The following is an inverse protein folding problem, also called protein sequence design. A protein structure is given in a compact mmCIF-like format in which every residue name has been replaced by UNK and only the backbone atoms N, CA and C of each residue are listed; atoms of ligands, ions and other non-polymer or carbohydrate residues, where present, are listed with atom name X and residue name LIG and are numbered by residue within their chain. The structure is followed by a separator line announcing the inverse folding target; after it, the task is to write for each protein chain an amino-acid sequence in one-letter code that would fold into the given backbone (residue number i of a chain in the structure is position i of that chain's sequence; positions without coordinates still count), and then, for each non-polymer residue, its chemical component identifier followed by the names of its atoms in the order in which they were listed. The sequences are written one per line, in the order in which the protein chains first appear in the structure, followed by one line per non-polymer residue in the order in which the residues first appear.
data_IF_715096842756
#
_entry.id   IF_715096842756
#
_cell.length_a   1.000
_cell.length_b   1.000
_cell.length_c   1.000
_cell.angle_alpha   90.00
_cell.angle_beta   90.00
_cell.angle_gamma   90.00
#
_symmetry.space_group_name_H-M   'P 1'
#
loop_
_entity.id
_entity.type
_entity.pdbx_description
1 polymer ?
#
# COMPACT_ATOMS: atom_id res chain seq x y z
N UNK A 1 -12.43 -7.19 1.09
CA UNK A 1 -11.91 -6.78 2.64
C UNK A 1 -10.74 -6.64 3.00
N UNK A 2 -9.82 -5.68 2.97
CA UNK A 2 -8.64 -5.48 3.66
C UNK A 2 -8.84 -5.09 5.39
N UNK A 3 -9.61 -4.54 5.38
CA UNK A 3 -10.22 -3.77 6.98
C UNK A 3 -9.59 -4.97 7.92
N UNK A 4 -10.20 -6.02 7.92
CA UNK A 4 -9.94 -7.77 8.69
C UNK A 4 -8.64 -8.61 8.26
N UNK A 5 -8.19 -8.05 7.31
CA UNK A 5 -6.62 -9.02 6.86
C UNK A 5 -5.46 -8.24 7.39
N UNK A 6 -5.53 -7.03 6.82
CA UNK A 6 -4.02 -5.85 7.10
C UNK A 6 -3.91 -6.49 8.19
N UNK A 7 -2.36 -6.55 8.81
CA UNK A 7 -1.97 -6.81 10.14
C UNK A 7 -0.77 -4.88 10.02
N UNK A 8 -0.27 -5.15 11.69
CA UNK A 8 0.83 -4.33 11.65
C UNK A 8 1.35 -4.57 10.68
N UNK A 9 2.64 -3.90 10.38
CA UNK A 9 4.03 -3.90 9.79
C UNK A 9 3.73 -4.89 8.03
N UNK A 10 2.78 -5.10 7.27
CA UNK A 10 2.50 -5.67 6.31
C UNK A 10 2.85 -4.73 5.37
N UNK A 11 2.93 -5.16 3.97
CA UNK A 11 2.80 -4.12 2.68
C UNK A 11 1.46 -4.35 2.24
N UNK A 12 0.89 -3.37 1.99
CA UNK A 12 -0.44 -2.71 1.88
C UNK A 12 -0.57 -2.96 0.25
N UNK A 13 -0.78 -4.03 -0.72
CA UNK A 13 -0.63 -3.87 -2.50
C UNK A 13 -2.51 -3.76 -2.64
N UNK A 14 -2.26 -2.83 -3.46
CA UNK A 14 -3.84 -2.33 -4.24
C UNK A 14 -3.62 -1.32 -4.84
N UNK A 15 -4.94 -1.85 -5.69
CA UNK A 15 -5.31 -0.69 -6.79
C UNK A 15 -6.37 0.52 -6.28
N UNK A 16 -6.29 0.49 -5.17
CA UNK A 16 -7.26 1.61 -4.68
C UNK A 16 -6.90 2.80 -4.22
N UNK A 17 -6.49 4.14 -5.24
CA UNK A 17 -5.84 4.91 -5.17
C UNK A 17 -7.53 6.06 -4.38
N UNK A 18 -7.27 6.12 -3.61
CA UNK A 18 -7.78 7.06 -2.85
C UNK A 18 -8.07 7.63 -0.83
N UNK A 19 -8.26 8.15 -0.73
CA UNK A 19 -7.93 9.07 0.80
C UNK A 19 -8.59 7.62 1.56
N UNK A 20 -9.55 6.29 1.18
CA UNK A 20 -10.22 5.37 2.33
C UNK A 20 -9.18 4.57 2.20
N UNK A 21 -8.35 4.55 1.24
CA UNK A 21 -6.78 3.50 1.44
C UNK A 21 -5.98 3.81 2.35
N UNK A 22 -5.73 5.54 2.42
CA UNK A 22 -4.60 5.77 3.74
C UNK A 22 -4.92 5.45 4.85
N UNK A 23 -6.43 5.63 5.20
CA UNK A 23 -7.47 5.41 6.30
C UNK A 23 -7.45 4.33 6.97
N UNK A 24 -7.52 3.01 5.97
CA UNK A 24 -7.15 1.64 6.44
C UNK A 24 -5.78 1.53 6.82
N UNK A 25 -4.79 1.97 6.16
CA UNK A 25 -3.06 1.53 6.47
C UNK A 25 -3.21 2.29 7.85
N UNK A 26 -3.72 3.48 7.88
CA UNK A 26 -3.29 3.55 9.72
C UNK A 26 -3.93 2.99 10.43
N UNK A 27 -5.32 2.73 10.17
CA UNK A 27 -6.30 1.63 11.28
C UNK A 27 -5.84 0.66 11.16
N UNK A 28 -4.98 -0.36 10.20
CA UNK A 28 -4.21 -1.32 10.64
C UNK A 28 -2.48 -1.52 10.64
N UNK A 29 -1.91 0.04 10.73
CA UNK A 29 -0.68 0.05 11.10
C UNK A 29 0.47 -0.41 10.68
N UNK A 30 0.46 -0.39 9.15
CA UNK A 30 0.67 -1.26 7.91
C UNK A 30 2.19 -0.22 7.65
N UNK A 31 3.12 -0.55 7.61
CA UNK A 31 4.56 -0.61 6.54
C UNK A 31 4.78 0.45 5.99
N UNK A 32 4.11 0.01 4.69
CA UNK A 32 3.24 0.65 3.91
C UNK A 32 2.53 0.51 2.53
N UNK A 33 1.89 1.62 2.05
CA UNK A 33 0.76 1.25 0.82
C UNK A 33 1.45 1.40 -0.54
N UNK A 34 0.93 0.09 -1.20
CA UNK A 34 1.85 -0.16 -2.52
C UNK A 34 0.68 0.16 -3.85
N UNK A 35 0.45 1.26 -4.45
CA UNK A 35 -0.13 0.97 -5.77
C UNK A 35 0.25 0.36 -6.89
N UNK A 36 -0.88 -0.84 -7.46
CA UNK A 36 0.04 -1.38 -8.49
C UNK A 36 -1.18 -0.71 -9.65
N UNK A 37 -0.50 -1.86 -11.08
CA UNK A 37 -1.39 -1.34 -12.40
C UNK A 37 -0.95 -0.21 -13.27
N UNK A 38 0.02 0.76 -12.52
CA UNK A 38 -0.02 2.18 -13.27
C UNK A 38 -0.81 2.94 -12.69
N UNK A 39 -1.49 2.81 -11.50
CA UNK A 39 -2.86 4.09 -10.92
C UNK A 39 -1.80 4.55 -9.54
N UNK A 40 -1.97 6.11 -9.74
CA UNK A 40 -1.18 7.10 -8.92
C UNK A 40 -2.42 7.16 -8.06
N UNK A 41 -1.71 7.67 -7.02
CA UNK A 41 -2.70 8.94 -5.98
C UNK A 41 -2.88 10.25 -6.29
N UNK A 42 -3.97 10.77 -6.06
CA UNK A 42 -4.78 11.80 -6.37
C UNK A 42 -3.91 12.58 -4.99
N UNK A 43 -4.18 14.20 -5.27
CA UNK A 43 -3.55 15.10 -3.89
C UNK A 43 -3.98 14.99 -3.19
N UNK A 44 -5.15 15.10 -2.88
CA UNK A 44 -5.72 14.39 -1.36
C UNK A 44 -5.59 13.57 -0.41
N UNK A 45 -5.44 12.06 -1.64
CA UNK A 45 -4.43 11.22 -1.15
C UNK A 45 -3.21 11.00 -0.64
N UNK A 46 -2.18 11.76 -1.40
CA UNK A 46 -0.87 11.92 -1.09
C UNK A 46 -0.61 13.31 0.45
N UNK A 47 -1.77 14.32 0.34
CA UNK A 47 -1.46 15.15 1.48
C UNK A 47 -1.85 14.43 2.42
N UNK A 48 -3.21 13.40 2.62
CA UNK A 48 -3.42 12.25 3.47
C UNK A 48 -2.16 11.56 4.23
N UNK A 49 -1.79 10.88 2.98
CA UNK A 49 -0.91 9.77 3.64
C UNK A 49 0.60 10.52 3.98
N UNK A 50 0.66 11.73 4.14
CA UNK A 50 2.24 12.74 4.42
C UNK A 50 1.45 13.45 6.03
N UNK A 51 -0.09 13.75 6.06
CA UNK A 51 -0.48 14.25 7.47
C UNK A 51 -0.43 12.81 8.75
N UNK A 52 -0.99 11.65 7.97
CA UNK A 52 -0.99 10.87 8.80
C UNK A 52 0.15 9.81 8.96
N UNK A 53 1.70 10.07 8.28
CA UNK A 53 3.19 9.31 8.60
C UNK A 53 3.03 8.01 7.73
N UNK A 54 1.83 7.88 6.49
CA UNK A 54 2.11 6.66 6.27
C UNK A 54 3.07 7.08 4.77
N UNK A 55 4.05 5.63 4.44
CA UNK A 55 4.59 5.51 3.33
C UNK A 55 3.68 4.89 2.43
N UNK A 56 3.89 5.93 1.13
CA UNK A 56 2.74 5.40 0.27
C UNK A 56 3.86 4.77 -1.04
N UNK A 57 3.92 4.47 -1.96
CA UNK A 57 4.52 3.97 -2.98
C UNK A 57 3.63 3.61 -4.15
N UNK A 58 4.20 3.40 -5.62
CA UNK A 58 3.57 3.35 -6.78
C UNK A 58 4.41 2.54 -7.85
N UNK A 59 3.99 1.76 -8.74
CA UNK A 59 4.08 0.81 -9.37
C UNK A 59 3.24 -0.22 -10.82
N UNK A 60 4.20 0.01 -11.83
CA UNK A 60 3.25 -0.24 -12.69
C UNK A 60 3.16 -1.40 -13.16
N UNK A 61 3.40 -2.24 -12.01
CA UNK A 61 3.49 -3.92 -12.20
C UNK A 61 1.67 -4.26 -11.54
N UNK A 62 1.34 -5.56 -12.28
CA UNK A 62 0.54 -6.22 -10.65
C UNK A 62 0.52 -6.11 -10.12
N UNK A 63 -0.03 -6.69 -8.98
CA UNK A 63 -0.05 -7.00 -7.66
C UNK A 63 0.45 -8.15 -7.47
N UNK A 64 0.72 -9.31 -8.49
CA UNK A 64 1.25 -10.43 -8.16
C UNK A 64 2.93 -10.72 -7.90
N UNK A 65 3.50 -9.66 -9.09
CA UNK A 65 4.59 -8.96 -9.12
C UNK A 65 5.45 -8.44 -8.09
N UNK A 66 4.75 -7.63 -7.77
CA UNK A 66 4.74 -6.67 -6.34
C UNK A 66 5.66 -7.88 -5.65
N UNK A 67 4.23 -8.66 -4.95
CA UNK A 67 4.28 -9.78 -4.25
C UNK A 67 5.36 -10.34 -4.21
N UNK A 68 5.73 -11.08 -5.52
CA UNK A 68 6.91 -11.55 -5.55
C UNK A 68 8.41 -11.14 -5.52
N UNK A 69 8.68 -9.69 -6.16
CA UNK A 69 9.60 -8.92 -5.73
C UNK A 69 10.06 -8.85 -4.06
N UNK A 70 8.40 -8.10 -3.68
CA UNK A 70 8.70 -8.36 -2.16
C UNK A 70 9.47 -9.81 -1.54
N UNK A 71 9.13 -10.61 -2.16
CA UNK A 71 9.17 -11.81 -0.84
C UNK A 71 10.60 -12.43 -1.57
N UNK A 72 11.13 -12.16 -2.87
CA UNK A 72 12.63 -12.34 -3.11
C UNK A 72 13.34 -11.32 -1.88
N UNK A 73 13.12 -9.90 -2.01
CA UNK A 73 13.80 -9.09 -1.03
C UNK A 73 14.00 -9.65 0.53
N UNK A 74 12.90 -10.15 0.57
CA UNK A 74 12.88 -10.77 2.14
C UNK A 74 13.15 -11.92 2.55
N UNK A 75 13.76 -12.46 1.15
CA UNK A 75 14.04 -13.71 1.25
C UNK A 75 13.17 -14.73 2.02
N UNK A 76 11.94 -14.90 1.29
CA UNK A 76 10.82 -15.57 1.78
C UNK A 76 10.51 -16.39 0.49
N UNK A 77 11.40 -16.49 -0.62
CA UNK A 77 11.02 -17.24 -1.69
C UNK A 77 12.21 -17.05 -2.56
#
# INVERSE_FOLDING_TARGET
MVMGRAKENDAFVTVMANVNTIAVAVLADVACVILCEGIHFDEMSLTRAKQQEVCVLESDKPAFQIALMLGKELGLC
#
